data_IF_551060921919
#
_entry.id   IF_551060921919
#
_cell.length_a   1.000
_cell.length_b   1.000
_cell.length_c   1.000
_cell.angle_alpha   90.00
_cell.angle_beta   90.00
_cell.angle_gamma   90.00
#
_symmetry.space_group_name_H-M   'P 1'
#
loop_
_entity.id
_entity.type
_entity.pdbx_description
1 polymer ?
#
# COMPACT_ATOMS: atom_id res chain seq x y z
N UNK A 1 -25.17 -31.83 2.42
CA UNK A 1 -22.95 -31.46 1.93
C UNK A 1 -22.55 -31.03 3.25
N UNK A 2 -22.25 -31.27 3.95
CA UNK A 2 -21.18 -31.04 4.95
C UNK A 2 -20.26 -30.09 4.31
N UNK A 3 -20.20 -28.72 5.00
CA UNK A 3 -18.94 -27.78 4.79
C UNK A 3 -17.94 -28.59 5.34
N UNK A 4 -16.73 -28.81 5.36
CA UNK A 4 -15.94 -28.62 5.87
C UNK A 4 -15.68 -27.79 6.59
N UNK A 5 -15.50 -27.62 8.19
CA UNK A 5 -15.18 -26.37 8.67
C UNK A 5 -13.55 -25.45 7.86
N UNK A 6 -13.46 -24.68 7.49
CA UNK A 6 -13.07 -23.49 6.48
C UNK A 6 -13.12 -22.42 7.70
N UNK A 7 -11.65 -21.68 7.68
CA UNK A 7 -11.77 -20.73 8.71
C UNK A 7 -12.23 -19.26 7.81
N UNK A 8 -12.23 -19.54 6.88
CA UNK A 8 -12.52 -18.59 5.70
C UNK A 8 -13.48 -18.39 5.03
N UNK A 9 -14.61 -17.95 5.49
CA UNK A 9 -15.59 -17.48 4.85
C UNK A 9 -15.86 -16.70 3.46
N UNK A 10 -16.08 -17.68 2.67
CA UNK A 10 -15.69 -17.73 0.95
C UNK A 10 -16.97 -17.39 0.36
N UNK A 11 -18.69 -17.13 1.38
CA UNK A 11 -19.64 -16.83 0.84
C UNK A 11 -19.74 -15.22 1.34
N UNK A 12 -19.35 -14.54 1.91
CA UNK A 12 -20.00 -13.20 2.26
C UNK A 12 -21.57 -12.85 2.41
N UNK A 13 -21.52 -12.03 1.39
CA UNK A 13 -23.27 -11.51 1.60
C UNK A 13 -24.05 -12.20 0.37
N UNK A 14 -23.42 -13.32 -0.55
CA UNK A 14 -23.57 -13.96 -1.66
C UNK A 14 -24.42 -12.91 -2.47
N UNK A 15 -25.63 -13.42 -2.93
CA UNK A 15 -26.70 -12.65 -4.01
C UNK A 15 -26.61 -11.01 -3.49
N UNK A 16 -27.00 -10.88 -2.26
CA UNK A 16 -27.86 -9.57 -1.77
C UNK A 16 -26.79 -8.72 -1.06
N UNK A 17 -25.98 -7.99 -1.03
CA UNK A 17 -25.72 -7.51 -0.58
C UNK A 17 -26.31 -6.30 0.20
N UNK A 18 -25.70 -5.35 1.73
CA UNK A 18 -26.73 -4.62 1.92
C UNK A 18 -26.39 -3.36 0.93
N UNK A 19 -27.48 -2.38 1.28
CA UNK A 19 -27.80 -1.03 0.46
C UNK A 19 -26.54 0.10 1.82
N UNK A 20 -25.57 0.38 1.24
CA UNK A 20 -24.72 1.13 2.25
C UNK A 20 -25.13 2.58 2.48
N UNK A 21 -26.63 2.99 2.11
CA UNK A 21 -27.19 4.21 2.42
C UNK A 21 -25.86 5.50 2.58
N UNK A 22 -24.90 5.11 1.69
CA UNK A 22 -23.80 6.25 1.75
C UNK A 22 -24.33 7.89 1.58
N UNK A 23 -23.75 8.81 2.47
CA UNK A 23 -24.07 10.35 2.64
C UNK A 23 -24.71 11.01 1.51
N UNK A 24 -25.56 11.94 1.57
CA UNK A 24 -26.50 12.64 0.18
C UNK A 24 -26.75 11.44 -0.86
N UNK A 25 -27.14 10.44 -0.52
CA UNK A 25 -27.65 9.20 -1.55
C UNK A 25 -26.36 9.03 -2.40
N UNK A 26 -25.03 9.03 -2.07
CA UNK A 26 -24.34 8.68 -3.35
C UNK A 26 -24.35 7.29 -3.89
N UNK A 27 -23.63 6.99 -5.33
CA UNK A 27 -24.06 6.16 -6.03
C UNK A 27 -22.43 5.31 -5.47
N UNK A 28 -21.62 5.82 -5.34
CA UNK A 28 -20.25 5.10 -5.27
C UNK A 28 -19.35 6.30 -3.63
N UNK A 29 -18.89 5.22 -2.59
CA UNK A 29 -18.01 5.93 -2.17
C UNK A 29 -16.17 5.99 -2.96
N UNK A 30 -15.56 6.96 -3.05
CA UNK A 30 -14.48 6.67 -2.97
C UNK A 30 -13.37 6.48 -2.40
N UNK A 31 -12.35 6.02 -1.52
CA UNK A 31 -11.14 5.97 -0.60
C UNK A 31 -9.92 5.90 -1.30
N UNK A 32 -9.37 7.28 -1.27
CA UNK A 32 -7.63 7.06 -1.74
C UNK A 32 -7.16 6.90 -0.45
N UNK A 33 -6.04 5.60 -0.76
CA UNK A 33 -5.29 5.43 -0.25
C UNK A 33 -4.09 5.71 -0.38
N UNK A 34 -3.29 6.40 0.51
CA UNK A 34 -1.84 6.66 0.07
C UNK A 34 -0.84 6.02 1.09
N UNK A 35 0.34 5.06 0.46
CA UNK A 35 1.29 4.47 1.44
C UNK A 35 2.43 5.14 1.44
N UNK A 36 2.94 5.18 2.53
CA UNK A 36 4.19 5.84 3.30
C UNK A 36 4.58 4.50 3.74
N UNK A 37 5.46 4.04 2.73
CA UNK A 37 6.67 2.80 3.38
C UNK A 37 7.83 2.58 3.17
N UNK A 38 8.05 4.05 2.60
CA UNK A 38 9.44 4.76 2.43
C UNK A 38 10.32 4.86 3.56
N UNK A 39 11.69 4.23 3.67
CA UNK A 39 12.43 3.92 4.98
C UNK A 39 11.69 2.87 5.94
N UNK A 40 10.83 2.21 5.34
CA UNK A 40 10.91 0.79 6.47
C UNK A 40 10.64 -0.31 5.45
N UNK A 41 10.76 -0.48 4.03
CA UNK A 41 11.50 -1.38 3.28
C UNK A 41 12.58 -2.36 3.84
N UNK A 42 12.59 -3.25 3.08
CA UNK A 42 13.79 -4.63 3.95
C UNK A 42 14.89 -3.85 3.33
N UNK A 43 15.91 -3.46 4.35
CA UNK A 43 17.10 -2.99 4.31
C UNK A 43 18.14 -3.76 5.51
N UNK A 44 19.47 -3.49 5.12
CA UNK A 44 19.90 -4.53 5.91
C UNK A 44 20.38 -3.47 7.25
N UNK A 45 20.16 -2.10 7.04
CA UNK A 45 20.91 -1.15 7.49
C UNK A 45 19.66 -1.46 8.74
N UNK A 46 18.37 -2.07 8.73
CA UNK A 46 17.42 -2.02 9.37
C UNK A 46 17.38 -3.42 10.32
N UNK A 47 18.32 -4.23 9.99
CA UNK A 47 18.80 -5.90 10.60
C UNK A 47 18.00 -7.00 9.60
N UNK A 48 17.40 -6.83 8.49
CA UNK A 48 17.02 -8.09 7.55
C UNK A 48 17.78 -8.63 7.21
N UNK A 49 17.44 -9.65 6.82
CA UNK A 49 18.39 -10.46 5.88
C UNK A 49 18.82 -9.99 4.32
N UNK A 50 18.15 -9.04 3.66
CA UNK A 50 18.50 -8.63 2.71
C UNK A 50 17.60 -7.57 2.42
N UNK A 51 18.20 -6.58 0.84
CA UNK A 51 17.93 -6.00 0.17
C UNK A 51 16.20 -6.12 -0.15
N UNK A 52 15.46 -4.84 -0.07
CA UNK A 52 14.47 -4.47 -1.26
C UNK A 52 13.89 -5.08 -2.32
N UNK A 53 13.01 -5.95 -2.61
CA UNK A 53 12.89 -6.58 -4.19
C UNK A 53 11.47 -6.11 -4.77
N UNK A 54 10.80 -5.42 -4.21
CA UNK A 54 9.35 -4.86 -4.40
C UNK A 54 9.07 -3.75 -4.70
N UNK A 55 8.12 -3.53 -5.55
CA UNK A 55 7.39 -2.25 -5.74
C UNK A 55 8.06 -1.24 -6.37
N UNK A 56 9.16 -1.75 -7.26
CA UNK A 56 9.75 -0.31 -7.98
C UNK A 56 9.98 -0.74 -9.10
N UNK A 57 10.79 0.60 -9.55
CA UNK A 57 11.69 0.59 -11.34
C UNK A 57 12.13 -0.56 -12.18
N UNK A 58 12.69 -1.29 -10.81
CA UNK A 58 13.87 -2.43 -11.07
C UNK A 58 12.77 -3.84 -11.24
N UNK A 59 11.87 -4.08 -12.54
CA UNK A 59 11.06 -5.10 -12.22
C UNK A 59 11.66 -6.49 -12.32
N UNK A 60 11.30 -6.81 -11.48
CA UNK A 60 11.79 -8.70 -11.14
C UNK A 60 13.44 -8.84 -10.38
N UNK A 61 13.09 -7.26 -9.12
CA UNK A 61 14.46 -7.92 -8.28
C UNK A 61 14.37 -8.57 -8.03
N UNK A 62 16.00 -9.10 -7.27
CA UNK A 62 16.16 -10.35 -6.71
C UNK A 62 16.19 -9.64 -5.17
N UNK A 63 15.95 -10.00 -4.15
CA UNK A 63 16.72 -9.43 -3.13
C UNK A 63 17.69 -10.27 -2.79
N UNK A 64 19.04 -9.02 -2.67
CA UNK A 64 20.30 -9.06 -2.48
C UNK A 64 20.98 -9.78 -0.61
N UNK A 65 20.97 -10.66 -0.47
CA UNK A 65 21.18 -11.48 0.42
C UNK A 65 22.52 -10.67 1.25
N UNK A 66 23.04 -10.04 2.08
CA UNK A 66 23.73 -9.29 3.15
C UNK A 66 24.11 -7.90 2.81
N UNK A 67 23.71 -7.78 1.93
CA UNK A 67 24.34 -6.90 0.94
C UNK A 67 22.77 -5.47 0.54
N UNK A 68 23.53 -4.14 0.45
CA UNK A 68 22.43 -2.90 0.15
C UNK A 68 22.71 -3.29 -1.49
N UNK A 69 21.29 -2.54 -1.86
CA UNK A 69 20.73 -2.39 -3.21
C UNK A 69 20.44 -0.58 -3.29
N UNK A 70 21.44 -0.41 -3.64
CA UNK A 70 22.02 1.48 -3.55
C UNK A 70 20.80 1.77 -4.74
N UNK A 71 20.80 1.59 -5.97
CA UNK A 71 19.88 1.96 -6.55
C UNK A 71 18.29 1.54 -6.47
N UNK A 72 18.09 0.27 -5.32
CA UNK A 72 16.68 -0.15 -4.97
C UNK A 72 16.15 1.04 -3.53
N UNK A 73 17.33 2.00 -2.87
CA UNK A 73 17.56 2.41 -1.90
C UNK A 73 16.87 3.88 -2.34
N UNK A 74 17.66 4.24 -3.40
CA UNK A 74 17.68 5.52 -4.04
C UNK A 74 16.30 5.51 -4.68
N UNK A 75 15.71 4.37 -4.94
CA UNK A 75 14.06 4.68 -5.73
C UNK A 75 13.04 5.28 -4.58
N UNK A 76 13.24 3.78 -3.24
CA UNK A 76 12.00 3.95 -2.10
C UNK A 76 12.66 5.81 -1.69
N UNK A 77 13.77 5.95 -1.74
CA UNK A 77 14.42 7.39 -1.26
C UNK A 77 13.14 8.25 -2.02
N UNK A 78 13.08 8.41 -3.38
CA UNK A 78 12.23 9.36 -4.23
C UNK A 78 10.82 9.36 -3.29
N UNK A 79 10.10 8.30 -3.33
CA UNK A 79 9.12 8.28 -2.84
C UNK A 79 8.36 9.53 -1.63
N UNK A 80 9.97 9.53 -0.39
CA UNK A 80 9.38 10.28 0.39
C UNK A 80 10.23 10.85 0.25
N UNK A 81 11.04 11.68 -0.23
CA UNK A 81 12.00 12.92 -0.73
C UNK A 81 10.78 14.12 -1.28
N UNK A 82 10.37 13.29 -2.66
CA UNK A 82 9.46 13.66 -3.33
C UNK A 82 8.57 13.18 -3.80
N UNK A 83 7.77 12.10 -4.00
CA UNK A 83 6.84 11.61 -4.30
C UNK A 83 5.14 12.18 -3.40
N UNK A 84 5.70 11.57 -2.19
CA UNK A 84 4.58 12.16 -0.98
C UNK A 84 3.87 13.44 -1.17
N UNK A 85 5.38 14.22 -1.62
CA UNK A 85 4.74 16.19 -1.49
C UNK A 85 4.37 16.49 -2.43
N UNK A 86 4.43 15.77 -3.69
CA UNK A 86 4.02 16.33 -5.09
C UNK A 86 2.11 15.83 -4.60
N UNK A 87 2.22 14.43 -4.41
CA UNK A 87 0.54 13.94 -4.04
C UNK A 87 0.34 14.92 -2.73
N UNK A 88 0.70 15.09 -1.74
CA UNK A 88 -0.16 15.56 -0.57
C UNK A 88 -0.73 16.92 -1.40
N UNK A 89 0.32 17.94 -2.26
CA UNK A 89 0.02 19.27 -3.05
C UNK A 89 -1.09 18.96 -3.79
N UNK A 90 -1.09 18.15 -4.35
CA UNK A 90 -2.54 17.48 -5.46
C UNK A 90 -3.78 17.61 -4.65
N UNK A 91 -3.56 16.46 -3.66
CA UNK A 91 -4.73 16.16 -2.76
C UNK A 91 -5.29 17.99 -2.19
N UNK A 92 -4.78 18.28 -1.97
CA UNK A 92 -5.01 18.98 -0.54
C UNK A 92 -5.48 19.91 -1.61
N UNK A 93 -5.05 20.53 -2.74
CA UNK A 93 -5.41 21.64 -3.76
C UNK A 93 -6.68 21.18 -4.21
N UNK A 94 -7.15 20.27 -4.18
CA UNK A 94 -8.84 19.64 -4.40
C UNK A 94 -9.27 19.47 -3.57
N UNK A 95 -9.11 19.37 -2.27
CA UNK A 95 -9.89 18.96 -0.73
C UNK A 95 -10.36 17.74 -0.76
N UNK A 96 -9.59 16.94 -1.39
CA UNK A 96 -9.89 15.36 -1.54
C UNK A 96 -8.96 15.14 -0.22
N UNK A 97 -9.64 14.28 0.79
CA UNK A 97 -9.49 13.76 2.02
C UNK A 97 -8.55 12.35 1.57
N UNK A 98 -7.51 11.92 1.93
CA UNK A 98 -7.33 10.79 2.22
C UNK A 98 -6.94 10.01 3.22
N UNK A 99 -6.68 8.72 3.20
CA UNK A 99 -6.37 8.16 4.21
C UNK A 99 -4.95 7.45 4.10
N UNK A 100 -3.90 7.26 5.23
CA UNK A 100 -2.32 6.75 5.05
C UNK A 100 -2.38 5.98 5.59
N UNK A 101 -1.80 4.85 4.83
CA UNK A 101 -1.36 3.89 5.69
C UNK A 101 0.04 3.99 5.49
N UNK A 102 0.75 4.41 6.81
CA UNK A 102 1.93 4.75 7.51
C UNK A 102 2.68 3.51 8.39
N UNK A 103 3.63 3.14 7.88
CA UNK A 103 4.75 1.85 8.40
C UNK A 103 5.14 2.65 10.14
N UNK A 104 5.63 2.10 10.74
CA UNK A 104 5.68 2.28 11.80
C UNK A 104 6.95 1.58 12.62
#
# INVERSE_FOLDING_TARGET
>A
MTFLETSRDLVGYGRTPPDPKWPGNARIAVQFVVNYEEGGESCILDGDPASESLLSEIVGAQPWPGQRNLNMESLYEYGARAGFWRLWRLFTARRMPVTVYGVA
#
